data_IF_300111123059
#
_entry.id   IF_300111123059
#
_cell.length_a   1.000
_cell.length_b   1.000
_cell.length_c   1.000
_cell.angle_alpha   90.00
_cell.angle_beta   90.00
_cell.angle_gamma   90.00
#
_symmetry.space_group_name_H-M   'P 1'
#
loop_
_entity.id
_entity.type
_entity.pdbx_description
1 polymer ?
#
# COMPACT_ATOMS: atom_id res chain seq x y z
N UNK A 1 -14.64 5.43 -13.58
CA UNK A 1 -13.51 5.36 -12.29
C UNK A 1 -13.86 4.01 -11.09
N UNK A 2 -13.35 3.07 -11.18
CA UNK A 2 -13.63 2.66 -9.32
C UNK A 2 -12.79 3.08 -8.86
N UNK A 3 -12.30 2.97 -7.53
CA UNK A 3 -11.78 3.27 -6.66
C UNK A 3 -11.63 2.15 -5.59
N UNK A 4 -10.45 1.43 -5.25
CA UNK A 4 -10.21 0.24 -4.60
C UNK A 4 -9.06 0.93 -3.37
N UNK A 5 -9.35 0.53 -2.40
CA UNK A 5 -8.88 0.57 -1.02
C UNK A 5 -8.11 -1.20 -0.78
N UNK A 6 -7.10 -0.97 -0.60
CA UNK A 6 -6.81 -2.44 0.25
C UNK A 6 -6.09 -2.39 1.59
N UNK A 7 -5.46 -2.80 2.30
CA UNK A 7 -4.35 -3.02 3.25
C UNK A 7 -3.46 -3.84 3.04
N UNK A 8 -2.24 -3.32 3.33
CA UNK A 8 -1.18 -4.55 3.09
C UNK A 8 -1.36 -5.97 3.27
N UNK A 9 -0.98 -6.90 2.70
CA UNK A 9 -1.14 -7.84 3.27
C UNK A 9 -0.33 -8.24 4.23
N UNK A 10 -0.65 -9.89 4.68
CA UNK A 10 -0.13 -10.11 6.08
C UNK A 10 1.76 -9.94 6.29
N UNK A 11 1.98 -9.26 7.47
CA UNK A 11 3.17 -8.98 8.00
C UNK A 11 3.05 -8.99 9.58
N UNK A 12 3.29 -10.34 10.07
CA UNK A 12 3.49 -10.45 11.22
C UNK A 12 3.92 -9.51 12.27
N UNK A 13 3.11 -9.02 13.73
CA UNK A 13 3.56 -8.09 14.62
C UNK A 13 2.80 -7.10 14.59
N UNK A 14 2.81 -6.15 15.59
CA UNK A 14 2.28 -4.72 15.60
C UNK A 14 3.14 -3.59 15.61
N UNK A 15 2.70 -2.47 14.77
CA UNK A 15 3.83 -1.26 14.58
C UNK A 15 5.12 -1.48 13.26
N UNK A 16 5.70 -0.51 13.45
CA UNK A 16 7.02 -1.16 13.01
C UNK A 16 8.09 -0.85 14.06
N UNK A 17 9.23 -1.78 13.96
CA UNK A 17 10.32 -1.62 14.45
C UNK A 17 11.03 -0.48 15.75
N UNK A 18 11.74 -0.26 16.22
CA UNK A 18 12.31 1.13 16.70
C UNK A 18 13.54 1.39 15.49
N UNK A 19 13.70 2.62 15.38
CA UNK A 19 14.77 3.19 14.85
C UNK A 19 14.38 2.57 13.17
N UNK A 20 12.81 2.51 12.77
CA UNK A 20 12.33 2.55 11.70
C UNK A 20 12.73 3.44 10.49
N UNK A 21 13.09 3.31 9.49
CA UNK A 21 12.99 4.43 8.08
C UNK A 21 12.36 3.69 7.07
N UNK A 22 11.90 4.62 6.52
CA UNK A 22 11.51 4.83 4.77
C UNK A 22 11.67 3.64 3.82
N UNK A 23 13.56 4.25 4.02
CA UNK A 23 14.04 4.29 2.74
C UNK A 23 14.98 2.83 2.74
N UNK A 24 14.97 2.30 4.16
CA UNK A 24 15.58 1.24 4.56
C UNK A 24 14.22 0.05 5.22
N UNK A 25 14.22 -1.32 3.80
CA UNK A 25 12.96 -2.27 4.54
C UNK A 25 13.79 -2.66 5.20
N UNK A 26 15.20 -3.28 5.63
CA UNK A 26 15.67 -4.11 6.61
C UNK A 26 14.88 -3.90 8.02
N UNK A 27 14.87 -2.19 8.51
CA UNK A 27 14.33 -1.95 8.92
C UNK A 27 13.11 -1.79 9.82
N UNK A 28 12.01 -2.27 8.70
CA UNK A 28 10.68 -2.30 9.18
C UNK A 28 9.91 -3.73 9.74
N UNK A 29 8.97 -3.74 9.51
CA UNK A 29 8.05 -4.98 9.91
C UNK A 29 7.75 -5.21 8.23
N UNK A 30 7.87 -6.34 8.20
CA UNK A 30 7.77 -6.76 6.50
C UNK A 30 6.51 -7.94 6.35
N UNK A 31 6.12 -8.03 5.10
CA UNK A 31 5.47 -9.64 4.58
C UNK A 31 6.17 -10.62 5.07
N UNK A 32 5.43 -11.91 5.25
CA UNK A 32 6.26 -12.95 6.04
C UNK A 32 5.75 -14.05 4.54
N UNK A 33 6.02 -14.78 4.71
CA UNK A 33 5.63 -16.05 3.02
C UNK A 33 4.20 -15.92 2.77
N UNK A 34 3.35 -15.89 3.83
CA UNK A 34 1.95 -15.96 3.89
C UNK A 34 1.75 -14.75 3.13
N UNK A 35 2.20 -13.39 3.62
CA UNK A 35 1.66 -12.00 3.03
C UNK A 35 2.24 -11.82 1.74
N UNK A 36 3.19 -12.87 0.98
CA UNK A 36 3.59 -12.46 -0.54
C UNK A 36 2.84 -13.11 -1.04
N UNK A 37 2.62 -14.48 -0.57
CA UNK A 37 0.87 -15.41 -1.63
C UNK A 37 0.36 -14.52 -1.68
N UNK A 38 -0.41 -14.15 -0.12
CA UNK A 38 -1.42 -13.52 -0.04
C UNK A 38 -1.67 -12.49 -1.58
N UNK A 39 -0.54 -11.42 -1.61
CA UNK A 39 -0.36 -10.74 -2.94
C UNK A 39 -0.33 -11.22 -4.15
N UNK A 40 0.27 -12.01 -4.58
CA UNK A 40 0.76 -12.94 -5.79
C UNK A 40 -1.17 -13.47 -6.08
N UNK A 41 -2.20 -13.83 -5.31
CA UNK A 41 -3.11 -14.82 -5.40
C UNK A 41 -4.31 -13.64 -5.66
N UNK A 42 -4.24 -12.39 -4.83
CA UNK A 42 -4.82 -11.31 -5.06
C UNK A 42 -4.92 -10.91 -6.94
N UNK A 43 -3.38 -10.47 -7.38
CA UNK A 43 -2.86 -9.66 -8.19
C UNK A 43 -3.56 -10.85 -8.99
N UNK A 44 -3.10 -12.26 -9.32
CA UNK A 44 -3.36 -13.26 -10.20
C UNK A 44 -5.10 -13.21 -10.20
N UNK A 45 -6.21 -13.29 -9.31
CA UNK A 45 -7.45 -12.88 -9.34
C UNK A 45 -7.90 -12.18 -10.16
N UNK A 46 -7.11 -10.81 -10.39
CA UNK A 46 -7.51 -9.57 -11.00
C UNK A 46 -7.17 -9.72 -12.72
N UNK A 47 -6.13 -10.21 -12.72
CA UNK A 47 -5.77 -10.90 -14.32
C UNK A 47 -6.59 -11.73 -14.88
N UNK A 48 -6.96 -12.70 -14.19
CA UNK A 48 -8.09 -14.11 -14.44
C UNK A 48 -8.79 -13.45 -14.65
N UNK A 49 -9.51 -12.00 -13.84
CA UNK A 49 -11.00 -11.34 -14.25
C UNK A 49 -11.31 -10.11 -15.14
N UNK A 50 -10.05 -9.90 -15.59
CA UNK A 50 -9.63 -9.16 -16.62
C UNK A 50 -9.88 -7.91 -16.32
N UNK A 51 -9.65 -7.41 -15.04
CA UNK A 51 -9.88 -6.05 -14.60
C UNK A 51 -8.92 -5.01 -14.74
N UNK A 52 -9.28 -3.97 -15.41
CA UNK A 52 -8.26 -3.34 -16.00
C UNK A 52 -7.33 -2.16 -14.77
N UNK A 53 -6.28 -2.03 -14.54
CA UNK A 53 -5.72 -1.56 -13.43
C UNK A 53 -5.38 -0.31 -14.31
N UNK A 54 -5.67 0.90 -14.66
CA UNK A 54 -4.71 2.60 -14.70
C UNK A 54 -3.45 2.63 -13.57
N UNK A 55 -3.80 2.71 -12.98
CA UNK A 55 -3.02 3.28 -11.57
C UNK A 55 -2.92 2.06 -10.34
N UNK A 56 -1.39 1.88 -9.90
CA UNK A 56 -1.51 1.35 -8.59
C UNK A 56 -0.67 2.55 -7.45
N UNK A 57 -1.07 2.88 -6.62
CA UNK A 57 -0.79 3.76 -5.75
C UNK A 57 -0.40 3.03 -3.95
N UNK A 58 0.53 2.89 -3.57
CA UNK A 58 1.19 2.24 -2.03
C UNK A 58 1.63 3.75 -1.30
N UNK A 59 1.46 3.04 -0.02
CA UNK A 59 2.65 3.60 1.05
C UNK A 59 3.81 3.42 1.13
N UNK A 60 4.46 4.45 1.11
CA UNK A 60 6.05 4.05 1.08
C UNK A 60 6.43 3.06 1.99
N UNK A 61 5.72 2.06 3.03
CA UNK A 61 6.24 1.41 3.88
C UNK A 61 6.02 -0.29 2.93
N UNK A 62 7.41 -0.71 2.98
CA UNK A 62 7.67 -1.77 2.34
C UNK A 62 6.92 -2.83 2.13
N UNK A 63 6.06 -3.28 2.97
CA UNK A 63 5.31 -4.21 3.16
C UNK A 63 4.19 -3.70 2.37
N UNK A 64 3.57 -2.20 1.94
CA UNK A 64 2.80 -2.18 0.74
C UNK A 64 3.15 -1.81 -0.15
N UNK A 65 4.80 -1.81 -0.36
CA UNK A 65 5.13 -1.68 -2.03
C UNK A 65 5.22 -3.06 -2.29
N UNK A 66 5.91 -3.92 -1.86
CA UNK A 66 5.62 -5.50 -1.79
C UNK A 66 4.74 -6.36 -2.27
N UNK A 67 3.76 -5.96 -1.53
CA UNK A 67 2.04 -6.32 -2.04
C UNK A 67 1.67 -6.00 -2.98
N UNK A 68 1.99 -4.50 -3.61
CA UNK A 68 1.68 -3.87 -4.69
C UNK A 68 2.01 -4.08 -5.86
N UNK A 69 3.56 -4.79 -5.56
CA UNK A 69 4.45 -5.07 -6.70
C UNK A 69 4.29 -6.20 -6.85
N UNK A 70 3.80 -7.35 -5.78
CA UNK A 70 3.31 -8.81 -5.88
C UNK A 70 2.30 -8.61 -6.60
N UNK A 71 1.31 -7.94 -6.97
CA UNK A 71 0.49 -8.29 -7.46
C UNK A 71 0.32 -7.80 -8.81
N UNK A 72 1.22 -7.41 -9.29
CA UNK A 72 1.88 -7.39 -10.67
C UNK A 72 0.87 -6.82 -11.58
N UNK A 73 0.10 -5.27 -11.07
CA UNK A 73 -1.20 -5.47 -12.52
C UNK A 73 -0.59 -4.25 -12.92
N UNK A 74 -0.08 -3.26 -12.28
CA UNK A 74 0.93 -1.98 -13.16
C UNK A 74 2.31 -1.41 -12.27
N UNK A 75 2.69 -0.64 -12.54
CA UNK A 75 3.68 0.12 -12.21
C UNK A 75 3.59 0.54 -10.72
N UNK A 76 4.28 0.01 -9.51
CA UNK A 76 3.88 0.45 -8.28
C UNK A 76 4.01 2.20 -8.32
N UNK A 77 3.40 3.34 -8.19
CA UNK A 77 3.97 4.62 -7.57
C UNK A 77 3.38 4.89 -6.08
N UNK A 78 4.61 5.18 -5.62
CA UNK A 78 4.80 5.55 -4.30
C UNK A 78 3.75 6.71 -3.50
N UNK A 79 2.61 6.78 -2.86
CA UNK A 79 1.94 7.86 -2.53
C UNK A 79 2.29 8.25 -1.22
N UNK A 80 2.84 8.88 -0.30
CA UNK A 80 3.26 9.40 0.59
C UNK A 80 1.72 9.54 1.24
N UNK A 81 1.04 10.23 0.98
CA UNK A 81 -0.78 10.64 1.44
C UNK A 81 -0.97 9.51 1.88
N UNK A 82 -1.01 7.84 1.12
CA UNK A 82 -1.22 6.86 2.45
C UNK A 82 -0.12 6.41 3.35
N UNK A 83 0.99 7.02 3.61
CA UNK A 83 1.87 6.75 4.96
C UNK A 83 0.84 6.75 6.18
N UNK A 84 1.50 5.42 7.33
CA UNK A 84 0.90 5.22 8.13
C UNK A 84 1.30 6.42 9.27
N UNK A 85 0.23 6.73 9.55
CA UNK A 85 0.42 7.83 11.19
C UNK A 85 0.00 6.85 12.04
N UNK A 86 0.67 5.66 12.51
CA UNK A 86 0.10 4.83 13.31
C UNK A 86 0.88 5.67 14.78
N UNK A 87 2.52 5.49 14.56
CA UNK A 87 3.38 5.71 15.50
C UNK A 87 3.14 7.44 15.65
N UNK A 88 2.74 8.33 14.80
CA UNK A 88 2.58 9.60 14.98
C UNK A 88 1.15 10.44 14.45
N UNK A 89 0.10 10.02 14.93
CA UNK A 89 -1.05 10.95 14.82
C UNK A 89 -1.49 11.99 14.60
N UNK A 90 -0.03 13.26 14.58
CA UNK A 90 -0.69 14.24 14.11
C UNK A 90 -0.68 14.39 12.74
N UNK A 91 -0.30 13.43 11.75
CA UNK A 91 -0.18 13.57 10.40
C UNK A 91 -1.74 13.84 9.78
N UNK A 92 -2.60 12.75 10.76
CA UNK A 92 -3.53 11.96 10.69
C UNK A 92 -4.84 13.03 9.55
N UNK A 93 -4.83 14.40 10.04
CA UNK A 93 -5.93 15.18 9.55
C UNK A 93 -5.77 15.69 8.70
N UNK A 94 -4.55 16.22 7.87
CA UNK A 94 -3.83 16.36 6.69
C UNK A 94 -3.46 15.52 5.66
N UNK A 95 -3.29 14.13 6.38
CA UNK A 95 -3.31 13.22 5.21
C UNK A 95 -4.74 12.51 4.66
N UNK A 96 -5.57 12.46 5.52
CA UNK A 96 -6.88 12.21 5.26
C UNK A 96 -7.54 12.91 4.37
N UNK A 97 -7.75 14.14 4.87
CA UNK A 97 -7.99 14.92 3.67
C UNK A 97 -7.43 15.21 2.36
N UNK A 98 -6.00 14.94 2.35
CA UNK A 98 -5.29 15.17 0.90
C UNK A 98 -5.84 14.08 0.29
N UNK A 99 -6.40 12.60 0.41
CA UNK A 99 -6.65 11.31 0.03
C UNK A 99 -7.47 11.53 -0.45
N UNK A 100 -8.64 11.99 0.71
CA UNK A 100 -10.06 12.51 0.48
C UNK A 100 -10.56 12.94 -0.99
N UNK A 101 -9.34 14.19 -1.12
CA UNK A 101 -9.53 15.15 -2.06
C UNK A 101 -9.00 14.65 -3.13
N UNK A 102 -7.75 13.75 -3.27
CA UNK A 102 -7.43 13.03 -4.31
C UNK A 102 -8.65 11.93 -5.03
N UNK A 103 -8.93 11.33 -3.88
CA UNK A 103 -10.16 10.21 -3.95
C UNK A 103 -11.46 11.17 -5.25
N UNK A 104 -11.90 12.10 -4.29
CA UNK A 104 -13.09 13.08 -4.82
C UNK A 104 -12.72 14.14 -6.43
N UNK A 105 -11.36 14.28 -6.65
CA UNK A 105 -11.58 15.23 -7.34
C UNK A 105 -10.85 15.97 -8.25
N UNK A 106 -9.36 13.50 -8.27
CA UNK A 106 -8.62 13.60 -9.51
C UNK A 106 -8.96 12.84 -10.87
N UNK A 107 -9.51 14.30 -11.56
CA UNK A 107 -9.46 13.62 -13.30
C UNK A 107 -8.89 13.31 -13.92
N UNK A 108 -8.65 12.18 -13.16
CA UNK A 108 -8.06 11.34 -14.69
C UNK A 108 -8.81 10.38 -15.54
#
# INVERSE_FOLDING_TARGET
MVRCVFRHARAPGTGDPPAFRIDDCSTQRNLDAAGQQQSQQLGETFRQRQIPVARVLSSQWCRSLDTARLMDLAPVEPFPVLNSFFGDRTTEPQQTRALQQFILFSLD
#
